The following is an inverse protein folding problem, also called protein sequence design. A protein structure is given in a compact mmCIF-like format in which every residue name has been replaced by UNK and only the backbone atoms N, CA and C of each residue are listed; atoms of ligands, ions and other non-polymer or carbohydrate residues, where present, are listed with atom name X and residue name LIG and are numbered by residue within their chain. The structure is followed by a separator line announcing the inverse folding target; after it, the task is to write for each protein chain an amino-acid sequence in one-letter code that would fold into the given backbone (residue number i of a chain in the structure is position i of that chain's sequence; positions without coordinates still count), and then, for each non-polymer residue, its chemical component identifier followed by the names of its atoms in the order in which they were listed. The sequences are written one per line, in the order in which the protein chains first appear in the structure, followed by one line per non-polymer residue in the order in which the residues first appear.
data_IF_048191070969
#
_entry.id   IF_048191070969
#
_cell.length_a   1.000
_cell.length_b   1.000
_cell.length_c   1.000
_cell.angle_alpha   90.00
_cell.angle_beta   90.00
_cell.angle_gamma   90.00
#
_symmetry.space_group_name_H-M   'P 1'
#
loop_
_entity.id
_entity.type
_entity.pdbx_description
1 polymer ?
#
# COMPACT_ATOMS: atom_id res chain seq x y z
N UNK A 1 -32.28 -6.19 11.39
CA UNK A 1 -30.57 -5.60 11.33
C UNK A 1 -29.57 -5.20 10.56
N UNK A 2 -29.46 -5.84 9.78
CA UNK A 2 -28.32 -6.68 8.92
C UNK A 2 -27.95 -5.49 8.27
N UNK A 3 -28.71 -5.06 7.30
CA UNK A 3 -28.77 -4.12 6.04
C UNK A 3 -28.43 -3.03 6.22
N UNK A 4 -28.95 -2.29 7.27
CA UNK A 4 -28.56 -1.07 7.87
C UNK A 4 -26.77 -0.95 8.13
N UNK A 5 -26.01 -1.87 8.57
CA UNK A 5 -24.85 -2.08 8.94
C UNK A 5 -23.57 -2.12 7.66
N UNK A 6 -24.19 -2.75 6.68
CA UNK A 6 -23.78 -2.83 5.34
C UNK A 6 -24.31 -1.52 4.39
N UNK A 7 -25.05 -0.65 4.96
CA UNK A 7 -24.82 0.60 4.17
C UNK A 7 -24.06 1.42 5.02
N UNK A 8 -24.14 1.63 5.77
CA UNK A 8 -23.39 2.76 6.18
C UNK A 8 -21.38 2.60 6.17
N UNK A 9 -21.27 1.05 5.89
CA UNK A 9 -19.64 0.74 6.27
C UNK A 9 -19.19 0.89 4.23
N UNK A 10 -20.46 0.66 3.18
CA UNK A 10 -19.98 1.45 1.97
C UNK A 10 -19.63 2.66 1.58
N UNK A 11 -20.82 3.85 2.61
CA UNK A 11 -21.10 5.08 2.41
C UNK A 11 -19.48 5.83 3.06
N UNK A 12 -18.88 4.78 4.30
CA UNK A 12 -17.53 5.19 4.93
C UNK A 12 -16.29 4.62 4.29
N UNK A 13 -16.59 3.59 3.43
CA UNK A 13 -15.71 3.13 2.83
C UNK A 13 -15.48 3.97 1.04
N UNK A 14 -16.69 4.66 0.47
CA UNK A 14 -16.67 5.30 -0.67
C UNK A 14 -16.00 6.80 -0.13
N UNK A 15 -16.12 7.25 1.10
CA UNK A 15 -15.57 8.42 1.79
C UNK A 15 -14.26 8.26 1.85
N UNK A 16 -14.34 7.45 1.96
CA UNK A 16 -12.53 6.82 2.71
C UNK A 16 -11.71 6.91 1.31
N UNK A 17 -11.88 6.60 0.06
CA UNK A 17 -12.12 6.56 -1.07
C UNK A 17 -11.33 7.62 -1.72
N UNK A 18 -12.76 8.33 -1.40
CA UNK A 18 -12.65 10.03 -1.69
C UNK A 18 -11.80 10.86 -0.99
N UNK A 19 -11.63 11.00 0.15
CA UNK A 19 -10.51 11.67 0.57
C UNK A 19 -9.27 11.39 0.68
N UNK A 20 -8.80 9.82 -0.02
CA UNK A 20 -7.61 9.10 0.18
C UNK A 20 -7.17 9.30 -1.53
N UNK A 21 -7.97 9.95 -2.65
CA UNK A 21 -7.96 10.08 -4.04
C UNK A 21 -6.59 10.45 -4.21
N UNK A 22 -5.65 10.18 -5.15
CA UNK A 22 -4.35 10.45 -5.72
C UNK A 22 -3.24 10.02 -4.38
N UNK A 23 -3.77 9.84 -3.03
CA UNK A 23 -2.73 9.08 -2.30
C UNK A 23 -1.83 7.82 -2.53
N UNK A 24 -0.67 8.19 -2.06
CA UNK A 24 0.22 6.72 -2.61
C UNK A 24 -0.09 5.96 -0.70
N UNK A 25 -0.49 5.01 -0.81
CA UNK A 25 0.14 3.93 0.37
C UNK A 25 1.06 3.03 0.49
N UNK A 26 2.07 2.84 1.32
CA UNK A 26 3.08 1.59 1.89
C UNK A 26 2.10 0.35 2.50
N UNK A 27 2.32 -0.14 2.01
CA UNK A 27 1.57 -1.51 2.87
C UNK A 27 2.58 -2.22 3.78
N UNK A 28 2.94 -2.95 4.26
CA UNK A 28 3.78 -3.93 4.97
C UNK A 28 3.40 -4.47 6.10
N UNK A 29 3.25 -6.13 6.04
CA UNK A 29 3.22 -7.08 6.97
C UNK A 29 3.53 -6.90 8.62
N UNK A 30 3.43 -7.17 9.23
CA UNK A 30 3.43 -7.47 10.41
C UNK A 30 4.75 -8.07 11.07
N UNK A 31 4.76 -9.47 10.16
CA UNK A 31 6.11 -10.36 10.03
C UNK A 31 7.12 -10.05 9.31
N UNK A 32 7.47 -8.63 8.86
CA UNK A 32 8.87 -8.24 8.78
C UNK A 32 9.39 -7.71 10.31
N UNK A 33 10.43 -8.01 9.97
CA UNK A 33 11.36 -7.14 11.22
C UNK A 33 11.62 -5.85 11.06
N UNK A 34 11.57 -5.33 9.55
CA UNK A 34 12.34 -3.95 9.04
C UNK A 34 11.48 -2.78 9.55
N UNK A 35 12.14 -1.95 9.78
CA UNK A 35 11.56 -0.29 10.50
C UNK A 35 11.29 0.13 8.69
N UNK A 36 10.17 -0.22 8.52
CA UNK A 36 9.75 0.40 7.55
C UNK A 36 9.10 2.32 7.46
N UNK A 37 8.29 1.87 8.77
CA UNK A 37 7.77 3.19 9.16
C UNK A 37 8.80 4.47 10.06
N UNK A 38 9.82 4.51 9.98
CA UNK A 38 10.93 5.15 10.27
C UNK A 38 11.24 5.55 9.24
N UNK A 39 11.92 4.64 8.22
CA UNK A 39 12.22 5.53 6.82
C UNK A 39 11.41 6.53 6.24
N UNK A 40 10.33 5.74 5.94
CA UNK A 40 8.63 6.48 5.22
C UNK A 40 8.53 7.91 6.15
N UNK A 41 8.38 7.89 7.16
CA UNK A 41 8.29 9.08 8.00
C UNK A 41 9.96 10.23 7.69
N UNK A 42 10.98 9.81 7.73
CA UNK A 42 12.01 10.50 6.99
C UNK A 42 12.07 11.07 6.41
N UNK A 43 11.64 9.97 4.86
CA UNK A 43 12.36 10.58 3.60
C UNK A 43 10.78 10.88 2.38
N UNK A 44 9.42 9.92 2.70
CA UNK A 44 8.57 10.37 1.92
C UNK A 44 7.15 10.63 3.14
N UNK A 45 7.36 11.74 3.73
CA UNK A 45 6.18 11.67 4.91
C UNK A 45 4.89 12.21 4.18
N UNK A 46 4.87 11.85 3.15
CA UNK A 46 3.15 12.44 2.60
C UNK A 46 2.63 10.71 1.67
N UNK A 47 3.69 9.64 2.03
CA UNK A 47 3.47 8.26 1.50
C UNK A 47 2.66 7.46 2.89
N UNK A 48 1.43 7.65 3.05
CA UNK A 48 0.81 7.17 4.37
C UNK A 48 1.37 5.16 4.55
N UNK A 49 2.46 5.45 5.11
CA UNK A 49 2.48 3.35 5.66
C UNK A 49 1.58 2.92 6.57
N UNK A 50 0.91 1.83 6.32
CA UNK A 50 0.09 0.95 6.68
C UNK A 50 0.62 -0.62 7.36
N UNK A 51 0.86 -0.77 8.63
CA UNK A 51 1.56 -2.38 9.16
C UNK A 51 0.10 -2.99 8.89
N UNK A 52 -0.11 -3.83 8.00
CA UNK A 52 -0.89 -5.27 7.86
C UNK A 52 -0.24 -6.25 9.05
N UNK A 53 -1.28 -6.65 9.54
CA UNK A 53 -1.29 -7.58 10.88
C UNK A 53 -1.58 -8.81 9.76
N UNK A 54 -0.67 -9.90 10.48
CA UNK A 54 -0.90 -11.60 10.38
C UNK A 54 -1.96 -12.24 10.43
N UNK A 55 -2.92 -11.73 10.63
CA UNK A 55 -4.65 -12.28 11.01
C UNK A 55 -6.03 -11.88 10.23
N UNK A 56 -6.72 -12.41 10.12
CA UNK A 56 -8.17 -11.31 9.40
C UNK A 56 -8.07 -9.68 9.60
N UNK A 57 -8.56 -9.44 8.12
CA UNK A 57 -8.99 -7.59 7.98
C UNK A 57 -10.30 -7.76 7.79
N UNK A 58 -10.65 -6.66 9.06
CA UNK A 58 -12.17 -6.76 9.06
C UNK A 58 -12.59 -4.86 8.82
N UNK A 59 -11.10 -4.18 7.78
CA UNK A 59 -11.57 -3.04 7.72
C UNK A 59 -11.47 -3.40 5.80
N UNK A 60 -12.62 -2.67 5.59
CA UNK A 60 -12.99 -2.77 4.12
C UNK A 60 -12.14 -1.78 3.44
N UNK A 61 -11.29 -0.81 3.53
CA UNK A 61 -10.54 0.19 3.41
C UNK A 61 -9.48 -1.10 3.50
N UNK A 62 -8.88 -1.43 4.05
CA UNK A 62 -7.69 -2.17 4.09
C UNK A 62 -7.45 -3.43 2.67
N UNK A 63 -8.79 -3.73 3.19
CA UNK A 63 -9.18 -5.07 2.67
C UNK A 63 -9.20 -4.94 1.03
N UNK A 64 -9.53 -3.58 0.68
CA UNK A 64 -9.30 -2.83 -0.38
C UNK A 64 -8.16 -2.66 -1.63
N UNK A 65 -6.98 -1.94 -0.66
CA UNK A 65 -6.12 -1.80 -0.71
C UNK A 65 -5.31 -3.31 -0.54
N UNK A 66 -5.40 -4.68 -0.21
CA UNK A 66 -4.92 -5.47 -0.45
C UNK A 66 -5.58 -6.16 -1.61
N UNK A 67 -6.65 -5.80 -2.14
CA UNK A 67 -6.97 -6.56 -3.36
C UNK A 67 -7.43 -7.92 -3.20
N UNK A 68 -7.48 -8.07 -1.84
CA UNK A 68 -8.52 -9.27 -1.04
C UNK A 68 -7.01 -10.42 -1.04
N UNK A 69 -5.74 -10.31 -1.32
CA UNK A 69 -4.56 -10.71 -1.90
C UNK A 69 -4.11 -10.91 0.13
N UNK A 70 -3.96 -11.94 0.16
CA UNK A 70 -2.69 -12.56 1.85
C UNK A 70 -1.74 -11.83 2.01
N UNK A 71 -1.85 -11.42 3.40
CA UNK A 71 -0.16 -10.53 4.05
C UNK A 71 0.62 -11.09 3.33
N UNK A 72 0.79 -12.24 3.14
CA UNK A 72 2.43 -12.87 2.51
C UNK A 72 2.85 -12.38 0.83
N UNK A 73 2.11 -11.23 0.47
CA UNK A 73 2.82 -10.86 -1.01
C UNK A 73 3.15 -9.25 -0.33
N UNK A 74 2.82 -8.93 0.79
CA UNK A 74 3.77 -7.86 1.25
C UNK A 74 5.45 -7.65 1.27
N UNK A 75 6.06 -6.67 1.12
CA UNK A 75 5.32 -5.36 0.79
C UNK A 75 4.93 -4.66 -0.38
N UNK A 76 4.19 -3.80 -0.29
CA UNK A 76 3.93 -3.49 -1.66
C UNK A 76 3.74 -1.67 -2.00
N UNK A 77 3.26 -1.28 -3.16
CA UNK A 77 2.70 0.57 -2.98
C UNK A 77 1.56 0.53 -3.32
N UNK A 78 0.78 1.25 -3.11
CA UNK A 78 -0.92 1.60 -3.57
C UNK A 78 -0.89 2.86 -3.80
N UNK A 79 -1.69 3.20 -5.39
CA UNK A 79 -2.17 4.82 -5.14
C UNK A 79 -3.72 4.08 -5.52
N UNK A 80 -4.18 5.39 -4.81
CA UNK A 80 -5.73 5.47 -5.55
C UNK A 80 -5.58 6.50 -6.72
N UNK A 81 -6.26 5.79 -7.59
CA UNK A 81 -6.64 6.89 -8.59
C UNK A 81 -8.49 6.93 -8.56
N UNK A 82 -9.29 7.40 -8.30
CA UNK A 82 -10.53 7.58 -8.55
C UNK A 82 -10.94 6.43 -7.74
N UNK A 83 -11.68 5.23 -8.66
CA UNK A 83 -12.14 3.98 -7.91
C UNK A 83 -10.80 2.90 -8.34
N UNK A 84 -10.46 3.11 -8.90
CA UNK A 84 -8.96 1.94 -9.30
C UNK A 84 -7.84 2.09 -8.19
N UNK A 85 -7.30 1.34 -8.44
CA UNK A 85 -5.62 1.12 -7.34
C UNK A 85 -4.22 0.45 -8.65
N UNK A 86 -3.70 1.51 -8.58
CA UNK A 86 -2.06 1.46 -9.10
C UNK A 86 -1.41 0.64 -8.46
N UNK A 87 -1.01 -0.52 -8.12
CA UNK A 87 -0.33 -1.20 -7.33
C UNK A 87 1.17 -1.62 -7.55
N UNK A 88 2.16 -1.45 -7.02
CA UNK A 88 3.40 -2.09 -7.28
C UNK A 88 3.99 -3.04 -6.33
N UNK A 89 4.32 -3.97 -6.04
CA UNK A 89 4.61 -5.32 -5.75
C UNK A 89 5.89 -5.05 -5.43
N UNK A 90 6.32 -5.35 -4.18
CA UNK A 90 7.63 -5.87 -4.10
C UNK A 90 8.02 -6.80 -3.02
N UNK A 91 7.48 -7.52 -3.03
CA UNK A 91 7.77 -8.91 -2.06
C UNK A 91 8.61 -9.41 -2.69
N UNK A 92 8.88 -9.44 -4.47
CA UNK A 92 10.35 -10.65 -4.29
C UNK A 92 11.60 -9.20 -4.38
N UNK A 93 11.69 -8.21 -4.80
CA UNK A 93 12.42 -7.14 -4.06
C UNK A 93 13.14 -7.03 -3.09
N UNK A 94 11.97 -7.34 -1.76
CA UNK A 94 12.09 -7.60 -0.73
C UNK A 94 13.15 -8.80 -0.33
N UNK A 95 12.14 -10.10 -0.77
CA UNK A 95 13.06 -11.23 -0.34
C UNK A 95 14.52 -10.98 -0.68
N UNK A 96 14.75 -11.01 -1.88
CA UNK A 96 16.23 -10.58 -2.53
C UNK A 96 17.09 -9.88 -1.96
N UNK A 97 16.45 -8.54 -1.47
CA UNK A 97 16.74 -7.43 -1.59
C UNK A 97 17.38 -7.38 0.32
N UNK A 98 16.11 -7.84 0.96
CA UNK A 98 16.65 -7.59 2.53
C UNK A 98 16.68 -8.75 3.25
N UNK A 99 15.93 -10.05 3.07
CA UNK A 99 16.06 -11.24 3.46
C UNK A 99 17.29 -11.81 2.57
N UNK A 100 18.06 -12.22 1.36
CA UNK A 100 18.96 -12.58 1.15
C UNK A 100 20.15 -11.90 1.27
N UNK A 101 20.61 -10.47 0.67
CA UNK A 101 21.59 -10.01 0.37
C UNK A 101 21.95 -8.67 1.32
N UNK A 102 21.00 -8.48 2.23
CA UNK A 102 21.04 -7.30 3.27
C UNK A 102 21.13 -6.32 2.48
N UNK A 103 20.71 -6.22 1.21
CA UNK A 103 21.05 -4.52 0.82
C UNK A 103 19.75 -3.83 0.80
N UNK A 104 19.94 -3.20 2.07
CA UNK A 104 18.67 -2.45 2.19
C UNK A 104 18.68 -0.99 1.01
N UNK A 105 19.88 -0.57 0.79
CA UNK A 105 19.86 0.57 -0.16
C UNK A 105 19.10 0.29 -1.51
N UNK A 106 19.64 -0.89 -1.77
CA UNK A 106 18.91 -1.25 -2.94
C UNK A 106 17.67 -1.56 -3.47
N UNK A 107 16.78 -1.82 -2.43
CA UNK A 107 15.42 -2.20 -1.91
C UNK A 107 14.74 -1.08 -1.95
N UNK A 108 15.35 0.44 -1.20
CA UNK A 108 14.85 1.56 -1.27
C UNK A 108 14.84 2.42 -2.70
N UNK A 109 16.28 2.27 -3.34
CA UNK A 109 16.23 2.33 -4.73
C UNK A 109 14.70 2.48 -5.30
N UNK A 110 14.52 1.18 -5.81
CA UNK A 110 13.39 0.44 -6.11
C UNK A 110 12.25 0.88 -5.70
N UNK A 111 12.13 1.37 -4.26
CA UNK A 111 10.99 1.84 -4.03
C UNK A 111 10.87 3.29 -4.85
N UNK A 112 11.60 4.23 -4.78
CA UNK A 112 11.66 5.37 -4.87
C UNK A 112 11.71 5.44 -6.50
N UNK A 113 12.13 4.64 -7.28
CA UNK A 113 11.48 4.43 -8.74
C UNK A 113 10.19 4.51 -8.75
N UNK A 114 9.31 3.57 -8.12
CA UNK A 114 8.30 3.06 -8.15
C UNK A 114 7.50 3.74 -7.88
N UNK A 115 7.85 4.49 -6.74
CA UNK A 115 6.68 5.96 -6.16
C UNK A 115 6.90 7.25 -7.26
N UNK A 116 8.15 7.10 -7.92
CA UNK A 116 8.01 8.23 -8.90
C UNK A 116 7.11 7.60 -10.00
N UNK A 117 7.30 6.30 -10.40
CA UNK A 117 6.61 6.23 -11.09
C UNK A 117 5.05 6.29 -10.98
N UNK A 118 4.38 5.85 -9.87
CA UNK A 118 3.11 6.37 -9.78
C UNK A 118 2.34 7.65 -9.08
N UNK A 119 3.55 8.53 -8.93
CA UNK A 119 3.33 10.76 -9.20
C UNK A 119 2.85 10.46 -10.25
N UNK A 120 3.48 10.36 -11.23
CA UNK A 120 3.08 10.40 -13.18
C UNK A 120 1.99 10.13 -13.67
N UNK A 121 0.86 11.06 -13.56
CA UNK A 121 0.15 11.36 -14.57
C UNK A 121 -0.28 9.83 -15.28
N UNK A 122 -1.06 9.64 -15.43
CA UNK A 122 -1.60 8.25 -16.26
C UNK A 122 -1.31 8.85 -17.88
N UNK A 123 -0.30 8.47 -18.74
CA UNK A 123 -0.10 8.99 -19.93
C UNK A 123 -0.97 9.50 -20.57
N UNK A 124 -1.17 10.93 -20.90
CA UNK A 124 -2.19 11.11 -21.94
C UNK A 124 -2.13 10.19 -23.10
N UNK A 125 -2.92 9.12 -23.51
CA UNK A 125 -2.86 8.59 -25.21
C UNK A 125 -3.19 10.12 -25.90
N UNK A 126 -2.36 9.80 -26.42
CA UNK A 126 -2.26 11.07 -27.71
C UNK A 126 -2.78 10.67 -28.84
#
# INVERSE_FOLDING_TARGET
MVFFYRRKCKREFKYALEINNGKIFFLYGEYHEFDFLTYFETHHSEIICLQIPNRSIDDLFIDHLMQGRKPKSLPKLVKIDGNNLLVKEHYNSFKHCIRRTNNTNRFFELIESSIQNLEKPPYKEV
#
